data_IF_420350878070
#
_entry.id   IF_420350878070
#
_cell.length_a   1.000
_cell.length_b   1.000
_cell.length_c   1.000
_cell.angle_alpha   90.00
_cell.angle_beta   90.00
_cell.angle_gamma   90.00
#
_symmetry.space_group_name_H-M   'P 1'
#
loop_
_entity.id
_entity.type
_entity.pdbx_description
1 polymer ?
#
# COMPACT_ATOMS: atom_id res chain seq x y z
N UNK A 1 -1.17 -22.02 -14.79
CA UNK A 1 0.29 -21.88 -14.35
C UNK A 1 1.00 -20.70 -15.05
N UNK A 2 1.29 -19.33 -15.07
CA UNK A 2 1.60 -18.71 -15.59
C UNK A 2 1.79 -17.21 -14.08
N UNK A 3 1.83 -17.52 -13.18
CA UNK A 3 2.54 -16.21 -12.64
C UNK A 3 3.71 -15.86 -12.25
N UNK A 4 4.83 -16.61 -13.07
CA UNK A 4 5.91 -15.99 -12.62
C UNK A 4 6.48 -14.89 -13.85
N UNK A 5 6.07 -14.38 -14.63
CA UNK A 5 6.59 -13.40 -15.29
C UNK A 5 6.80 -11.50 -14.67
N UNK A 6 5.18 -12.09 -14.35
CA UNK A 6 4.80 -10.42 -13.15
C UNK A 6 5.48 -10.24 -12.09
N UNK A 7 5.78 -11.34 -11.11
CA UNK A 7 6.15 -11.35 -10.27
C UNK A 7 7.89 -10.83 -9.80
N UNK A 8 8.82 -11.80 -11.17
CA UNK A 8 9.94 -11.29 -11.17
C UNK A 8 10.63 -9.98 -11.03
N UNK A 9 9.95 -9.16 -11.10
CA UNK A 9 9.67 -7.74 -11.40
C UNK A 9 10.28 -7.27 -9.38
N UNK A 10 9.41 -8.00 -9.03
CA UNK A 10 9.19 -7.74 -7.24
C UNK A 10 10.19 -8.94 -6.38
N UNK A 11 10.53 -9.62 -7.22
CA UNK A 11 11.37 -10.89 -6.64
C UNK A 11 12.81 -10.50 -6.75
N UNK A 12 13.89 -11.20 -5.68
CA UNK A 12 15.15 -11.17 -5.48
C UNK A 12 15.80 -9.72 -6.08
N UNK A 13 17.19 -9.41 -6.90
CA UNK A 13 17.46 -8.56 -7.32
C UNK A 13 16.46 -7.34 -7.63
N UNK A 14 15.83 -7.84 -8.64
CA UNK A 14 14.78 -7.00 -9.35
C UNK A 14 13.92 -6.02 -8.07
N UNK A 15 13.08 -6.92 -7.35
CA UNK A 15 12.12 -6.14 -6.11
C UNK A 15 13.46 -5.53 -5.11
N UNK A 16 14.33 -6.16 -4.84
CA UNK A 16 15.26 -4.85 -3.96
C UNK A 16 15.36 -3.60 -4.76
N UNK A 17 16.23 -3.76 -6.06
CA UNK A 17 16.24 -2.49 -6.79
C UNK A 17 15.01 -1.60 -6.82
N UNK A 18 13.57 -2.24 -7.14
CA UNK A 18 12.72 -1.52 -7.24
C UNK A 18 12.73 -0.61 -5.85
N UNK A 19 12.66 -1.49 -4.90
CA UNK A 19 12.80 -0.67 -3.32
C UNK A 19 13.72 0.65 -3.14
N UNK A 20 14.76 0.09 -3.70
CA UNK A 20 16.05 0.83 -3.47
C UNK A 20 16.11 2.60 -4.32
N UNK A 21 15.67 2.08 -5.53
CA UNK A 21 16.00 3.23 -6.56
C UNK A 21 14.20 4.17 -6.44
N UNK A 22 12.83 3.21 -6.93
CA UNK A 22 11.78 4.02 -6.77
C UNK A 22 10.96 4.40 -5.48
N UNK A 23 11.38 3.81 -4.35
CA UNK A 23 10.94 4.20 -2.95
C UNK A 23 12.19 4.45 -1.93
N UNK A 24 13.05 5.16 -2.72
CA UNK A 24 13.81 5.56 -1.67
C UNK A 24 13.51 6.50 -1.10
N UNK A 25 13.28 6.74 0.02
CA UNK A 25 13.28 7.99 0.80
C UNK A 25 14.53 8.32 1.74
N UNK A 26 15.34 9.22 2.21
CA UNK A 26 16.33 9.54 2.99
C UNK A 26 16.03 8.95 4.68
N UNK A 27 16.99 8.11 5.02
CA UNK A 27 16.62 6.90 6.14
C UNK A 27 16.12 8.46 7.30
N UNK A 28 16.43 9.33 7.56
CA UNK A 28 16.22 10.43 8.40
C UNK A 28 14.57 10.75 8.06
N UNK A 29 13.60 10.67 6.89
CA UNK A 29 12.71 11.14 6.69
C UNK A 29 11.81 9.71 6.67
N UNK A 30 12.33 8.81 6.88
CA UNK A 30 11.42 7.13 7.18
C UNK A 30 10.30 7.39 8.25
N UNK A 31 10.56 8.04 9.62
CA UNK A 31 9.94 8.54 10.30
C UNK A 31 8.62 9.29 10.08
N UNK A 32 8.85 10.31 9.07
CA UNK A 32 8.03 11.71 8.47
C UNK A 32 7.08 10.48 7.68
N UNK A 33 7.27 9.82 6.68
CA UNK A 33 6.60 9.34 5.54
C UNK A 33 5.65 8.02 6.32
N UNK A 34 6.13 7.26 7.32
CA UNK A 34 5.35 6.39 8.32
C UNK A 34 4.50 7.31 9.01
N UNK A 35 4.22 8.14 9.72
CA UNK A 35 3.52 9.04 10.42
C UNK A 35 2.10 9.04 9.69
N UNK A 36 2.84 10.06 8.20
CA UNK A 36 1.96 10.37 7.39
C UNK A 36 0.91 9.03 6.69
N UNK A 37 1.71 7.89 6.77
CA UNK A 37 1.05 6.41 6.62
C UNK A 37 0.21 5.93 7.15
N UNK A 38 0.30 6.15 8.87
CA UNK A 38 -0.38 6.08 10.10
C UNK A 38 -1.38 6.99 9.68
N UNK A 39 -1.67 8.10 10.09
CA UNK A 39 -2.67 8.63 10.01
C UNK A 39 -3.48 8.70 8.86
N UNK A 40 -3.02 8.35 7.69
CA UNK A 40 -4.31 7.51 6.72
C UNK A 40 -4.76 6.15 7.43
N UNK A 41 -4.35 5.27 7.81
CA UNK A 41 -4.96 4.13 8.09
C UNK A 41 -5.45 4.11 9.53
N UNK A 42 -4.80 4.74 11.14
CA UNK A 42 -5.17 5.09 11.88
C UNK A 42 -6.87 5.10 12.25
N UNK A 43 -7.62 6.04 11.53
CA UNK A 43 -9.40 6.24 11.80
C UNK A 43 -9.68 5.09 11.64
N UNK A 44 -9.45 4.08 10.99
CA UNK A 44 -10.51 2.73 10.16
C UNK A 44 -9.96 1.35 11.67
N UNK A 45 -9.06 1.75 11.86
CA UNK A 45 -8.54 0.84 13.26
C UNK A 45 -8.36 1.03 14.59
N UNK A 46 -8.59 -0.17 15.48
CA UNK A 46 -8.31 -0.10 16.49
C UNK A 46 -6.82 -0.55 17.45
N UNK A 47 -6.55 -0.40 18.67
CA UNK A 47 -5.70 -0.57 19.42
C UNK A 47 -5.60 -2.37 19.18
N UNK A 48 -6.82 -3.03 20.14
CA UNK A 48 -7.01 -4.31 19.81
C UNK A 48 -6.49 -5.10 18.57
N UNK A 49 -6.23 -4.52 17.47
CA UNK A 49 -6.91 -5.32 16.01
C UNK A 49 -5.40 -5.85 15.90
N UNK A 50 -5.86 -6.55 14.79
CA UNK A 50 -4.59 -7.61 14.01
C UNK A 50 -4.73 -7.32 12.85
N UNK A 51 -3.51 -6.33 12.33
CA UNK A 51 -3.59 -6.00 10.77
C UNK A 51 -2.72 -6.81 10.26
N UNK A 52 -2.95 -7.21 8.82
CA UNK A 52 -2.21 -7.52 7.66
C UNK A 52 -2.29 -6.59 6.53
N UNK A 53 -0.93 -6.45 6.31
CA UNK A 53 -1.10 -5.46 4.94
C UNK A 53 -0.01 -6.70 3.72
N UNK A 54 -1.06 -6.54 2.89
CA UNK A 54 -0.87 -7.39 1.33
C UNK A 54 -0.22 -6.97 -0.08
N UNK A 55 1.01 -7.10 0.42
CA UNK A 55 1.68 -6.00 -0.63
C UNK A 55 2.65 -4.79 0.02
N UNK A 56 3.47 -5.38 1.26
CA UNK A 56 3.26 -4.55 2.39
C UNK A 56 5.16 -3.57 1.88
N UNK A 57 5.88 -4.56 1.33
CA UNK A 57 6.99 -3.99 0.45
C UNK A 57 7.66 -3.48 2.12
N UNK A 58 8.54 -2.35 2.18
CA UNK A 58 8.87 -1.99 3.11
C UNK A 58 8.33 -1.68 4.45
N UNK A 59 6.95 -2.00 4.60
CA UNK A 59 6.16 -2.28 5.77
C UNK A 59 6.30 -0.61 6.54
N UNK A 60 6.37 0.78 5.86
CA UNK A 60 5.92 2.25 6.14
C UNK A 60 4.85 1.83 6.70
N UNK A 61 3.96 1.66 5.80
CA UNK A 61 2.57 1.79 6.45
C UNK A 61 2.14 1.20 8.24
N UNK A 62 2.81 0.19 8.57
CA UNK A 62 2.39 -0.86 9.53
C UNK A 62 3.44 -0.38 10.34
N UNK A 63 5.00 0.68 10.48
CA UNK A 63 5.74 0.87 11.23
C UNK A 63 5.10 1.75 12.44
N UNK A 64 4.21 2.89 12.31
CA UNK A 64 3.77 3.92 13.68
C UNK A 64 2.32 3.49 13.57
N UNK A 65 1.77 2.49 13.25
CA UNK A 65 0.04 2.43 13.87
C UNK A 65 0.42 1.47 15.51
N UNK A 66 -0.86 2.32 15.86
CA UNK A 66 -1.00 1.67 17.12
C UNK A 66 -2.24 0.15 17.22
N UNK A 67 -1.81 -1.06 16.85
CA UNK A 67 -2.33 -1.95 16.91
C UNK A 67 -1.93 -3.26 17.65
N UNK A 68 -2.18 -4.29 17.83
CA UNK A 68 -1.84 -5.56 18.92
C UNK A 68 -1.11 -6.24 17.96
N UNK A 69 -1.41 -6.34 16.63
CA UNK A 69 -0.25 -7.37 15.70
C UNK A 69 -0.44 -6.66 14.44
N UNK A 70 0.91 -6.69 13.87
CA UNK A 70 0.98 -6.17 12.32
C UNK A 70 1.64 -7.01 11.92
N UNK A 71 1.01 -7.39 10.49
CA UNK A 71 1.42 -8.58 9.60
C UNK A 71 1.57 -8.01 8.63
N UNK A 72 3.25 -8.29 7.42
CA UNK A 72 3.42 -7.66 6.42
C UNK A 72 3.32 -8.92 5.32
N UNK A 73 2.96 -9.10 4.73
CA UNK A 73 2.96 -10.16 3.50
C UNK A 73 3.52 -8.85 2.31
N UNK A 74 4.24 -10.27 1.82
CA UNK A 74 5.32 -8.96 0.49
C UNK A 74 5.80 -10.85 -0.30
N UNK A 75 5.96 -10.55 -1.37
CA UNK A 75 6.73 -11.65 -2.71
C UNK A 75 8.13 -12.33 -1.49
N UNK A 76 8.37 -11.09 -1.12
CA UNK A 76 9.56 -11.29 -0.48
C UNK A 76 9.77 -10.88 0.77
N UNK A 77 11.32 -10.78 1.59
CA UNK A 77 11.21 -9.93 2.94
C UNK A 77 12.05 -9.13 2.42
N UNK A 78 11.03 -7.72 2.84
CA UNK A 78 12.05 -6.59 2.27
C UNK A 78 11.98 -5.34 3.86
N UNK A 79 11.61 -6.26 4.77
CA UNK A 79 11.34 -4.95 6.18
C UNK A 79 12.61 -4.95 6.47
N UNK A 80 13.10 -3.61 6.51
CA UNK A 80 14.16 -3.38 7.22
C UNK A 80 14.29 -3.87 8.64
N UNK A 81 15.13 -3.94 9.06
CA UNK A 81 15.59 -3.63 10.77
C UNK A 81 14.73 -2.76 12.02
N UNK A 82 14.81 -1.20 11.51
CA UNK A 82 13.76 -0.90 11.79
C UNK A 82 12.60 -1.09 12.10
N UNK A 83 11.53 -1.55 10.86
CA UNK A 83 10.39 -1.80 10.88
C UNK A 83 10.11 -3.30 11.39
N UNK A 84 11.08 -4.16 11.87
CA UNK A 84 10.53 -5.26 12.91
C UNK A 84 11.17 -4.95 14.16
N UNK A 85 11.89 -3.47 14.30
CA UNK A 85 11.85 -3.24 15.57
C UNK A 85 10.81 -2.79 15.90
N UNK A 86 10.06 -1.95 15.21
CA UNK A 86 8.63 -1.36 15.13
C UNK A 86 7.54 -2.54 15.40
N UNK A 87 7.68 -3.93 15.44
CA UNK A 87 6.83 -4.95 16.08
C UNK A 87 6.14 -5.44 14.82
N UNK A 88 6.56 -5.35 13.45
CA UNK A 88 6.34 -5.24 12.49
C UNK A 88 6.22 -6.80 12.13
N UNK A 89 5.66 -8.15 11.91
CA UNK A 89 6.27 -9.18 11.45
C UNK A 89 6.13 -9.24 10.10
N UNK A 90 6.81 -9.96 9.58
CA UNK A 90 6.95 -10.64 7.81
C UNK A 90 5.91 -12.14 7.92
N UNK A 91 5.07 -12.28 7.14
CA UNK A 91 4.59 -13.39 6.80
C UNK A 91 5.23 -13.98 5.03
N UNK A 92 5.74 -14.95 4.98
CA UNK A 92 6.46 -15.31 3.62
C UNK A 92 5.42 -15.92 2.95
N UNK A 93 3.94 -16.61 3.13
CA UNK A 93 2.72 -17.18 2.72
C UNK A 93 1.43 -16.78 3.23
N UNK A 94 0.98 -15.69 2.97
CA UNK A 94 -0.28 -15.48 3.08
C UNK A 94 -1.46 -16.65 3.32
N UNK A 95 -1.41 -17.45 2.59
CA UNK A 95 -2.48 -18.99 2.89
C UNK A 95 -2.00 -19.52 4.38
N UNK A 96 -0.90 -19.57 4.90
CA UNK A 96 -0.56 -19.74 6.20
C UNK A 96 -1.08 -18.89 7.33
N UNK A 97 -1.86 -18.16 7.21
CA UNK A 97 -2.51 -17.39 8.30
C UNK A 97 -4.11 -18.07 7.97
N UNK A 98 -4.40 -18.55 9.34
CA UNK A 98 -5.86 -19.25 9.58
C UNK A 98 -6.74 -17.89 9.15
N UNK A 99 -7.90 -18.55 8.86
CA UNK A 99 -8.93 -17.82 8.55
C UNK A 99 -9.53 -17.01 8.98
N UNK A 100 -10.23 -15.77 9.20
CA UNK A 100 -11.08 -15.04 10.00
C UNK A 100 -9.95 -14.81 11.15
N UNK A 101 -8.93 -14.40 11.21
CA UNK A 101 -8.16 -14.20 12.27
C UNK A 101 -7.47 -12.45 12.16
N UNK A 102 -7.53 -11.90 10.87
CA UNK A 102 -7.41 -10.75 10.86
C UNK A 102 -8.38 -9.62 10.94
N UNK A 103 -8.54 -8.38 11.60
CA UNK A 103 -9.71 -7.51 12.01
C UNK A 103 -9.85 -6.71 11.03
N UNK A 104 -8.21 -6.12 10.22
CA UNK A 104 -7.64 -5.47 9.02
C UNK A 104 -7.49 -5.86 8.23
N UNK A 105 -7.52 -6.06 6.49
CA UNK A 105 -6.73 -6.02 5.64
C UNK A 105 -6.49 -4.78 4.95
N UNK A 106 -5.14 -4.75 4.86
CA UNK A 106 -4.50 -3.32 3.88
C UNK A 106 -3.82 -3.62 2.26
N UNK A 107 -4.28 -3.48 1.38
CA UNK A 107 -3.72 -3.30 0.52
C UNK A 107 -3.67 -1.71 0.46
N UNK A 108 -2.04 -1.21 -0.20
CA UNK A 108 -1.79 -0.24 -0.43
C UNK A 108 -0.35 -0.15 -1.67
N UNK A 109 -1.11 0.56 -2.96
CA UNK A 109 -0.38 0.49 -3.98
C UNK A 109 0.47 -0.90 -4.51
N UNK A 110 -0.53 -2.12 -4.53
CA UNK A 110 0.04 -3.78 -4.69
C UNK A 110 -0.63 -4.26 -5.33
N UNK A 111 -2.43 -3.61 -5.36
CA UNK A 111 -3.50 -4.65 -5.87
C UNK A 111 -3.12 -4.22 -7.77
N UNK A 112 -2.40 -3.16 -7.91
CA UNK A 112 -2.38 -2.71 -9.59
C UNK A 112 -1.43 -3.81 -10.02
N UNK A 113 -0.89 -4.37 -9.64
CA UNK A 113 0.48 -5.62 -9.79
C UNK A 113 -0.06 -6.85 -9.83
N UNK A 114 -0.89 -6.88 -9.12
CA UNK A 114 -1.21 -8.56 -9.13
C UNK A 114 -1.86 -9.10 -9.68
N UNK A 115 -1.56 -10.22 -10.80
CA UNK A 115 -2.29 -10.87 -12.09
C UNK A 115 -3.60 -11.22 -11.96
N UNK A 116 -3.91 -11.58 -10.18
CA UNK A 116 -4.91 -12.43 -10.06
C UNK A 116 -5.52 -11.03 -9.18
N UNK A 117 -6.24 -10.10 -9.29
CA UNK A 117 -6.26 -9.36 -8.53
C UNK A 117 -7.87 -9.81 -7.40
N UNK A 118 -8.62 -10.72 -8.21
CA UNK A 118 -9.85 -11.00 -7.53
C UNK A 118 -9.56 -12.26 -6.69
N UNK A 119 -8.39 -13.21 -7.08
CA UNK A 119 -8.04 -14.26 -6.07
C UNK A 119 -7.25 -12.93 -5.31
N UNK A 120 -6.58 -12.42 -5.14
CA UNK A 120 -6.29 -11.76 -3.68
C UNK A 120 -7.10 -11.22 -2.76
N UNK A 121 -8.39 -10.48 -3.79
CA UNK A 121 -9.21 -10.24 -2.53
C UNK A 121 -10.25 -11.22 -1.85
N UNK A 122 -10.18 -12.21 -2.66
CA UNK A 122 -10.79 -13.27 -1.81
C UNK A 122 -9.69 -14.14 -1.11
N UNK A 123 -8.57 -14.06 -1.03
CA UNK A 123 -7.67 -14.51 -0.26
C UNK A 123 -7.76 -13.29 1.26
N UNK A 124 -7.63 -12.34 1.00
CA UNK A 124 -7.66 -11.21 2.11
C UNK A 124 -9.08 -11.34 2.76
N UNK A 125 -10.67 -11.75 2.10
CA UNK A 125 -11.49 -11.85 2.43
C UNK A 125 -11.37 -12.81 3.35
N UNK A 126 -10.59 -14.15 2.98
CA UNK A 126 -10.64 -15.60 3.28
C UNK A 126 -10.10 -15.46 5.44
N UNK A 127 -8.98 -14.22 5.26
CA UNK A 127 -8.13 -13.65 6.21
C UNK A 127 -8.91 -12.80 6.97
N UNK A 128 -9.77 -12.03 6.55
CA UNK A 128 -10.35 -10.95 7.29
C UNK A 128 -11.87 -11.80 8.63
N UNK A 129 -11.81 -11.63 10.06
CA UNK A 129 -12.84 -12.12 10.52
C UNK A 129 -14.32 -11.19 10.16
N UNK A 130 -15.62 -11.85 9.97
CA UNK A 130 -17.15 -11.23 10.29
C UNK A 130 -16.84 -9.81 10.29
N UNK A 131 -17.55 -9.20 9.86
CA UNK A 131 -17.51 -7.49 10.25
C UNK A 131 -15.72 -6.80 9.67
N UNK A 132 -14.83 -7.55 9.68
CA UNK A 132 -13.37 -7.21 9.26
C UNK A 132 -13.63 -6.28 7.87
N UNK A 133 -12.37 -5.34 8.54
CA UNK A 133 -12.20 -4.07 7.38
C UNK A 133 -11.12 -4.50 6.08
N UNK A 134 -11.47 -4.51 4.89
CA UNK A 134 -10.74 -4.14 3.68
C UNK A 134 -10.73 -2.26 3.52
N UNK A 135 -8.98 -2.20 3.71
CA UNK A 135 -8.39 -0.80 3.05
C UNK A 135 -7.88 -1.09 2.29
N UNK A 136 -8.45 -0.80 0.60
CA UNK A 136 -7.43 -0.33 -0.79
C UNK A 136 -7.71 0.81 -0.89
N UNK A 137 -5.58 1.13 -1.37
CA UNK A 137 -5.45 1.97 -2.02
C UNK A 137 -4.69 1.92 -3.16
N UNK A 138 -4.79 2.33 -4.11
CA UNK A 138 -4.83 2.53 -5.61
C UNK A 138 -4.23 3.50 -6.49
N UNK A 139 -3.37 3.52 -7.11
CA UNK A 139 -3.08 5.05 -8.24
C UNK A 139 -4.58 5.10 -8.56
N UNK A 140 -5.19 6.32 -8.58
CA UNK A 140 -5.68 6.71 -10.05
C UNK A 140 -5.23 7.84 -11.13
N UNK A 141 -4.66 6.49 -12.13
CA UNK A 141 -4.27 7.06 -13.58
C UNK A 141 -5.22 7.71 -14.34
N UNK A 142 -4.79 8.76 -15.13
CA UNK A 142 -5.37 9.45 -15.99
C UNK A 142 -5.06 8.64 -17.62
N UNK A 143 -5.85 8.39 -18.58
CA UNK A 143 -5.91 7.55 -19.89
C UNK A 143 -4.72 8.63 -20.20
N UNK A 144 -4.60 9.71 -20.42
CA UNK A 144 -3.79 10.67 -21.25
C UNK A 144 -2.19 10.00 -20.39
N UNK A 145 -1.85 9.19 -19.56
CA UNK A 145 -0.94 9.07 -18.76
C UNK A 145 0.58 8.10 -19.59
N UNK A 146 -0.83 7.12 -20.33
CA UNK A 146 0.13 5.97 -21.51
C UNK A 146 -0.61 5.61 -22.20
N UNK A 147 -0.26 6.71 -23.65
CA UNK A 147 -0.74 7.17 -25.13
C UNK A 147 -0.31 5.60 -25.49
N UNK A 148 1.25 5.17 -25.45
CA UNK A 148 2.16 3.98 -25.93
C UNK A 148 2.49 3.64 -25.35
N UNK A 149 2.50 2.03 -25.56
CA UNK A 149 3.43 1.25 -24.65
C UNK A 149 4.82 1.59 -24.22
N UNK A 150 5.34 1.48 -23.59
CA UNK A 150 7.04 0.99 -23.09
C UNK A 150 7.21 0.27 -22.21
N UNK A 151 7.81 -0.83 -22.72
CA UNK A 151 8.39 -2.24 -22.14
C UNK A 151 9.26 -1.63 -21.23
N UNK A 152 10.03 -0.59 -20.74
CA UNK A 152 11.07 -0.23 -20.20
C UNK A 152 9.70 0.75 -19.02
N UNK A 153 8.67 0.83 -18.90
CA UNK A 153 8.04 1.45 -17.73
C UNK A 153 8.34 0.79 -16.53
N UNK A 154 8.70 1.92 -15.74
CA UNK A 154 9.37 1.65 -14.68
C UNK A 154 8.41 1.03 -13.57
N UNK A 155 7.15 1.73 -13.42
CA UNK A 155 5.79 0.87 -12.15
C UNK A 155 4.96 -0.48 -12.55
N UNK A 156 5.45 -0.81 -13.98
CA UNK A 156 4.91 -1.74 -14.25
C UNK A 156 3.29 -2.58 -13.83
N UNK A 157 2.45 -1.59 -13.96
CA UNK A 157 0.78 -1.52 -13.55
C UNK A 157 0.32 -2.60 -14.63
N UNK A 158 -0.24 -3.20 -13.77
CA UNK A 158 -1.11 -4.63 -14.54
C UNK A 158 -2.43 -3.93 -14.94
N UNK A 159 -3.10 -3.27 -14.18
CA UNK A 159 -4.63 -2.89 -14.17
C UNK A 159 -4.43 -1.30 -13.38
N UNK A 160 -5.27 -0.29 -14.05
CA UNK A 160 -5.48 1.21 -13.69
C UNK A 160 -6.66 1.11 -13.66
N UNK A 161 -7.10 1.43 -11.67
CA UNK A 161 -8.43 1.54 -11.39
C UNK A 161 -9.31 3.17 -11.21
N UNK A 162 -10.35 3.05 -11.38
CA UNK A 162 -11.06 4.07 -10.81
C UNK A 162 -11.85 3.47 -9.96
N UNK A 163 -12.94 4.52 -9.36
CA UNK A 163 -14.02 4.66 -7.64
C UNK A 163 -14.83 3.12 -8.13
N UNK A 164 -15.28 3.30 -9.49
CA UNK A 164 -16.69 2.51 -9.89
C UNK A 164 -16.01 0.80 -10.01
N UNK A 165 -15.01 0.89 -11.13
CA UNK A 165 -14.22 -0.10 -11.26
C UNK A 165 -13.70 -1.27 -10.29
N UNK A 166 -12.96 -0.35 -9.05
CA UNK A 166 -12.70 -1.15 -8.20
C UNK A 166 -13.52 -1.65 -7.22
N UNK A 167 -14.50 -0.99 -6.93
CA UNK A 167 -15.94 -0.82 -6.31
C UNK A 167 -16.76 -2.28 -6.68
N UNK A 168 -16.69 -2.46 -7.76
CA UNK A 168 -17.67 -3.10 -8.46
C UNK A 168 -16.81 -4.29 -8.49
N UNK A 169 -15.15 -4.80 -8.68
CA UNK A 169 -14.44 -5.89 -8.15
C UNK A 169 -14.68 -6.18 -6.67
N UNK A 170 -14.43 -5.33 -5.75
CA UNK A 170 -14.48 -5.75 -4.81
C UNK A 170 -16.04 -6.32 -3.64
N UNK A 171 -17.15 -5.87 -4.55
CA UNK A 171 -18.30 -6.25 -4.60
C UNK A 171 -18.39 -7.79 -4.98
N UNK A 172 -18.07 -7.93 -6.03
CA UNK A 172 -18.12 -9.22 -7.11
C UNK A 172 -17.23 -10.38 -6.01
N UNK A 173 -16.01 -9.92 -5.49
CA UNK A 173 -15.77 -10.68 -4.50
C UNK A 173 -16.24 -10.81 -3.42
N UNK A 174 -17.87 -10.47 -2.66
CA UNK A 174 -18.35 -11.24 -1.80
C UNK A 174 -17.78 -9.49 -0.62
N UNK A 175 -17.44 -8.49 -1.12
CA UNK A 175 -17.19 -7.35 0.13
C UNK A 175 -18.93 -6.51 0.25
N UNK A 176 -18.79 -5.83 1.24
CA UNK A 176 -19.73 -5.03 1.39
C UNK A 176 -18.93 -3.30 1.14
N UNK A 177 -18.73 -2.73 -0.01
CA UNK A 177 -18.41 -1.19 0.12
C UNK A 177 -18.74 -0.69 0.86
N UNK A 178 -18.09 0.69 1.97
CA UNK A 178 -18.80 1.62 2.61
C UNK A 178 -18.18 2.44 2.14
N UNK A 179 -17.06 2.83 1.62
CA UNK A 179 -16.95 4.17 0.95
C UNK A 179 -15.54 4.32 -0.06
N UNK A 180 -16.04 3.95 -1.31
CA UNK A 180 -14.77 4.67 -2.29
C UNK A 180 -15.02 6.11 -2.86
N UNK A 181 -14.08 6.61 -2.75
CA UNK A 181 -13.49 8.17 -3.56
C UNK A 181 -12.57 8.32 -3.65
N UNK A 182 -12.05 9.62 -4.32
CA UNK A 182 -10.69 9.86 -4.59
C UNK A 182 -9.98 10.79 -3.80
N UNK A 183 -8.89 10.60 -3.69
CA UNK A 183 -7.80 11.48 -2.36
C UNK A 183 -6.75 11.83 -2.78
N UNK A 184 -6.14 12.71 -2.17
CA UNK A 184 -4.58 13.49 -2.13
C UNK A 184 -3.87 12.39 -2.09
N UNK A 185 -2.71 12.24 -2.54
CA UNK A 185 -1.78 11.30 -2.58
C UNK A 185 -0.53 11.35 -3.57
N UNK A 186 0.77 11.40 -3.14
CA UNK A 186 1.95 11.18 -4.18
C UNK A 186 3.06 12.51 -2.99
N UNK A 187 4.03 12.46 -4.10
CA UNK A 187 5.05 13.28 -3.75
C UNK A 187 5.88 13.13 -2.63
N UNK A 188 5.90 11.96 -1.95
CA UNK A 188 5.96 11.85 -0.60
C UNK A 188 7.73 11.92 -0.48
N UNK A 189 7.93 10.88 -1.60
CA UNK A 189 9.97 10.78 -2.17
C UNK A 189 10.66 12.29 -2.57
N UNK A 190 9.74 13.15 -2.90
CA UNK A 190 10.13 14.55 -3.29
C UNK A 190 10.74 15.47 -2.10
N UNK A 191 9.29 15.55 -1.70
CA UNK A 191 8.84 16.80 -0.41
C UNK A 191 10.07 16.02 0.82
N UNK A 192 10.02 14.32 1.19
CA UNK A 192 11.08 13.90 2.16
C UNK A 192 12.67 14.06 1.11
N UNK A 193 12.60 14.02 0.32
CA UNK A 193 14.52 14.44 -0.09
C UNK A 193 14.88 15.90 -0.16
N UNK A 194 13.77 17.10 -0.30
CA UNK A 194 14.16 18.25 0.08
C UNK A 194 14.04 19.05 1.44
N UNK A 195 13.30 18.28 1.91
CA UNK A 195 12.90 19.02 3.29
C UNK A 195 14.43 18.21 4.10
N UNK A 196 15.03 16.74 4.00
CA UNK A 196 16.33 16.50 4.40
C UNK A 196 17.78 17.45 3.65
N UNK A 197 17.63 17.76 2.84
CA UNK A 197 18.99 18.75 2.16
C UNK A 197 18.63 20.24 2.90
N UNK A 198 17.24 20.59 2.73
CA UNK A 198 17.23 21.61 3.26
C UNK A 198 17.16 21.83 4.85
N UNK A 199 17.22 20.83 5.59
CA UNK A 199 17.30 20.58 6.87
C UNK A 199 15.88 21.14 7.48
N UNK A 200 14.79 21.27 6.81
CA UNK A 200 13.55 21.49 7.46
C UNK A 200 12.57 20.87 8.35
N UNK A 201 13.27 19.46 8.50
CA UNK A 201 12.30 18.50 9.84
C UNK A 201 10.97 17.76 8.64
N UNK A 202 10.44 17.20 9.35
CA UNK A 202 9.09 16.70 9.26
C UNK A 202 8.25 18.14 9.12
N UNK A 203 7.87 19.55 9.81
CA UNK A 203 7.00 20.28 9.38
C UNK A 203 7.34 20.43 7.61
N UNK A 204 8.70 20.85 7.46
CA UNK A 204 8.91 21.17 6.03
C UNK A 204 8.36 20.41 4.97
N UNK A 205 9.16 18.75 5.09
CA UNK A 205 8.40 17.33 4.81
C UNK A 205 7.06 17.92 4.04
N UNK A 206 5.83 18.25 5.06
CA UNK A 206 4.48 18.06 5.26
C UNK A 206 3.96 19.14 5.01
N UNK A 207 4.48 20.49 4.62
CA UNK A 207 4.41 21.46 3.82
C UNK A 207 4.68 21.77 2.44
N UNK A 208 6.19 20.90 2.38
CA UNK A 208 6.53 21.33 0.56
C UNK A 208 5.40 20.41 -0.34
N UNK A 209 5.55 19.04 0.41
CA UNK A 209 3.96 18.35 0.09
C UNK A 209 2.71 18.60 0.03
N UNK A 210 2.27 19.33 1.04
CA UNK A 210 0.83 19.82 0.55
C UNK A 210 1.26 20.58 -0.32
N UNK A 211 2.07 21.81 -0.67
CA UNK A 211 1.99 23.11 -1.90
C UNK A 211 2.19 22.49 -2.92
N UNK A 212 3.10 20.82 -3.09
CA UNK A 212 3.15 20.06 -4.49
C UNK A 212 1.45 19.50 -5.18
N UNK A 213 0.97 19.24 -3.91
CA UNK A 213 -0.32 18.42 -4.16
C UNK A 213 -1.31 19.47 -4.24
N UNK A 214 -1.04 20.99 -3.94
CA UNK A 214 -1.45 22.25 -4.52
C UNK A 214 -1.87 22.32 -6.17
N UNK A 215 -0.67 22.21 -6.20
CA UNK A 215 0.20 23.01 -7.98
C UNK A 215 0.00 21.69 -8.74
N UNK A 216 -0.03 20.51 -8.46
CA UNK A 216 -0.14 19.69 -9.41
C UNK A 216 -0.99 18.23 -8.71
N UNK A 217 -2.06 17.76 -8.48
CA UNK A 217 -2.95 17.18 -7.72
C UNK A 217 -2.65 15.71 -8.45
N UNK A 218 -1.96 14.96 -7.50
CA UNK A 218 -1.89 13.65 -7.39
C UNK A 218 -3.22 12.92 -6.43
N UNK A 219 -3.30 11.73 -7.04
CA UNK A 219 -4.58 11.26 -6.72
C UNK A 219 -4.34 9.31 -6.45
N UNK A 220 -5.22 9.21 -5.45
CA UNK A 220 -5.01 7.67 -5.28
C UNK A 220 -6.79 7.57 -5.39
N UNK A 221 -7.71 6.03 -5.46
CA UNK A 221 -8.90 5.61 -5.29
C UNK A 221 -8.35 5.50 -3.85
N UNK A 222 -9.09 5.26 -3.17
CA UNK A 222 -9.62 4.94 -1.40
C UNK A 222 -10.88 4.25 -1.49
N UNK A 223 -10.56 2.70 -0.88
CA UNK A 223 -12.05 2.53 -0.77
C UNK A 223 -11.64 1.42 0.48
N UNK A 224 -13.08 1.55 1.41
CA UNK A 224 -13.20 0.73 2.61
C UNK A 224 -14.45 -0.07 2.22
N UNK A 225 -14.06 -1.15 3.01
CA UNK A 225 -15.21 -2.57 2.20
C UNK A 225 -15.13 -3.16 4.08
N UNK A 226 -16.38 -3.93 4.06
CA UNK A 226 -16.11 -5.23 5.34
C UNK A 226 -16.60 -6.02 4.87
N UNK A 227 -15.76 -7.53 5.67
CA UNK A 227 -16.51 -8.71 4.92
C UNK A 227 -18.05 -9.05 5.44
N UNK A 228 -19.06 -9.40 5.04
CA UNK A 228 -20.25 -9.67 5.79
C UNK A 228 -20.19 -10.98 6.44
#
# INVERSE_FOLDING_TARGET
>A
MVPEQAERHYRGEAGQRYHREKRAVPDAAIPWVARLRAEKLAPHLRPSDTILEYGAGLGWNLARLDCRRKLAFDLEDFLPPSIRAAGVQFVPDATAIAAATVDAAVCHHALEHIMQPAAALEEMRRLLRPDGKLLLFVPFERERKYRRFDPAEPHHHLYSWNVQTLGNLVQECGFRVAQAATGRFGYDRFAAVWAVKLRLGEPGFRALRRLLLTLKPAREVRLVATRP
#
